data_IF_663952466042
#
_entry.id   IF_663952466042
#
_cell.length_a   1.000
_cell.length_b   1.000
_cell.length_c   1.000
_cell.angle_alpha   90.00
_cell.angle_beta   90.00
_cell.angle_gamma   90.00
#
_symmetry.space_group_name_H-M   'P 1'
#
loop_
_entity.id
_entity.type
_entity.pdbx_description
1 polymer ?
#
# COMPACT_ATOMS: atom_id res chain seq x y z
N UNK A 1 -9.70 7.53 -34.38
CA UNK A 1 -7.77 7.43 -34.55
C UNK A 1 -8.02 6.46 -32.94
N UNK A 2 -7.88 5.40 -33.32
CA UNK A 2 -7.61 4.77 -32.17
C UNK A 2 -5.85 4.36 -32.33
N UNK A 3 -5.75 4.81 -30.86
CA UNK A 3 -4.06 5.03 -30.50
C UNK A 3 -3.79 3.65 -30.21
N UNK A 4 -3.48 2.83 -31.03
CA UNK A 4 -2.75 1.69 -31.45
C UNK A 4 -1.44 1.87 -30.40
N UNK A 5 -1.84 1.36 -28.74
CA UNK A 5 -0.90 0.80 -27.78
C UNK A 5 0.23 -0.11 -28.58
N UNK A 6 1.31 0.62 -28.66
CA UNK A 6 2.35 -0.52 -28.94
C UNK A 6 2.64 -1.53 -27.95
N UNK A 7 3.50 -2.57 -28.39
CA UNK A 7 3.30 -4.01 -27.15
C UNK A 7 4.13 -3.47 -26.21
N UNK A 8 5.46 -2.80 -26.40
CA UNK A 8 6.42 -1.95 -25.57
C UNK A 8 5.70 -0.86 -24.05
N UNK A 9 4.56 -0.44 -24.87
CA UNK A 9 3.57 0.58 -23.58
C UNK A 9 2.90 -0.26 -22.72
N UNK A 10 2.38 -1.47 -22.90
CA UNK A 10 1.69 -2.80 -22.85
C UNK A 10 2.30 -3.17 -21.56
N UNK A 11 3.77 -3.76 -22.42
CA UNK A 11 4.48 -4.48 -21.59
C UNK A 11 4.77 -3.72 -19.96
N UNK A 12 5.60 -2.34 -20.29
CA UNK A 12 5.61 -1.61 -19.07
C UNK A 12 4.56 -1.02 -18.19
N UNK A 13 3.11 -1.07 -18.47
CA UNK A 13 1.97 -1.23 -17.63
C UNK A 13 2.16 -2.32 -16.63
N UNK A 14 2.00 -3.21 -17.63
CA UNK A 14 1.59 -5.06 -16.99
C UNK A 14 2.73 -5.12 -15.83
N UNK A 15 3.94 -4.45 -16.28
CA UNK A 15 5.17 -4.61 -14.90
C UNK A 15 4.99 -3.82 -14.07
N UNK A 16 4.47 -2.65 -14.27
CA UNK A 16 4.53 -1.64 -13.08
C UNK A 16 2.98 -2.14 -12.02
N UNK A 17 2.16 -2.73 -12.52
CA UNK A 17 0.90 -2.92 -11.95
C UNK A 17 1.38 -4.71 -11.36
N UNK A 18 2.30 -5.51 -11.78
CA UNK A 18 2.75 -6.29 -10.94
C UNK A 18 3.75 -6.02 -9.60
N UNK A 19 4.36 -5.26 -9.84
CA UNK A 19 4.85 -4.81 -9.29
C UNK A 19 4.33 -3.63 -7.84
N UNK A 20 3.32 -3.30 -8.04
CA UNK A 20 1.95 -2.34 -7.57
C UNK A 20 1.28 -3.52 -6.66
N UNK A 21 0.99 -4.44 -7.08
CA UNK A 21 0.32 -5.64 -6.29
C UNK A 21 1.44 -6.29 -5.21
N UNK A 22 2.31 -6.51 -5.48
CA UNK A 22 3.28 -6.91 -4.51
C UNK A 22 3.42 -6.00 -3.64
N UNK A 23 3.77 -4.90 -3.70
CA UNK A 23 3.98 -3.58 -2.59
C UNK A 23 2.37 -3.78 -1.91
N UNK A 24 1.30 -4.14 -2.42
CA UNK A 24 0.05 -3.71 -1.64
C UNK A 24 -0.18 -4.79 -1.05
N UNK A 25 0.24 -5.93 -1.53
CA UNK A 25 0.20 -7.66 -0.38
C UNK A 25 1.17 -7.52 0.59
N UNK A 26 2.51 -6.57 0.78
CA UNK A 26 3.31 -6.83 1.44
C UNK A 26 3.03 -5.72 2.49
N UNK A 27 2.26 -4.14 2.19
CA UNK A 27 1.17 -3.64 3.16
C UNK A 27 0.35 -4.25 3.89
N UNK A 28 -0.71 -4.50 3.07
CA UNK A 28 -1.39 -5.70 3.73
C UNK A 28 -1.02 -6.40 5.07
N UNK A 29 -0.37 -7.26 4.53
CA UNK A 29 0.70 -8.31 5.56
C UNK A 29 1.24 -7.38 6.63
N UNK A 30 1.43 -5.92 6.96
CA UNK A 30 1.36 -5.52 8.01
C UNK A 30 1.07 -4.51 8.87
N UNK A 31 -0.18 -4.53 8.25
CA UNK A 31 -1.35 -3.28 8.05
C UNK A 31 -1.70 -3.68 9.61
N UNK A 32 -2.11 -4.73 10.48
CA UNK A 32 -2.30 -4.94 11.91
C UNK A 32 -1.04 -4.52 13.04
N UNK A 33 0.22 -4.32 12.43
CA UNK A 33 1.55 -4.04 13.33
C UNK A 33 1.73 -2.39 13.42
N UNK A 34 1.22 -1.77 11.67
CA UNK A 34 1.26 -0.61 11.68
C UNK A 34 0.05 0.50 12.60
N UNK A 35 -1.20 -0.22 12.59
CA UNK A 35 -2.57 -0.24 13.20
C UNK A 35 -2.53 -0.06 14.62
N UNK A 36 -1.73 -0.94 15.21
CA UNK A 36 -1.44 -0.69 16.31
C UNK A 36 -0.04 0.00 17.29
N UNK A 37 0.70 0.77 15.97
CA UNK A 37 1.91 1.64 16.70
C UNK A 37 1.39 2.50 16.01
N UNK A 38 0.53 3.09 15.31
CA UNK A 38 -0.39 3.64 14.80
C UNK A 38 -1.46 4.45 15.97
N UNK A 39 -1.83 3.56 16.76
CA UNK A 39 -3.04 3.16 17.83
C UNK A 39 -2.24 3.64 19.38
N UNK A 40 -1.03 3.54 19.36
CA UNK A 40 0.27 3.80 20.11
C UNK A 40 0.52 5.71 20.20
N UNK A 41 0.44 6.11 19.61
CA UNK A 41 0.83 7.64 18.85
C UNK A 41 2.38 7.86 18.43
N UNK A 42 2.91 6.83 18.06
CA UNK A 42 4.33 6.75 17.52
C UNK A 42 3.90 7.67 16.10
N UNK A 43 5.42 8.47 16.33
CA UNK A 43 5.81 9.30 15.49
C UNK A 43 6.54 7.71 13.81
N UNK A 44 6.31 8.27 12.72
CA UNK A 44 6.91 7.37 11.79
C UNK A 44 8.19 6.62 12.20
N UNK A 45 8.97 7.85 12.32
CA UNK A 45 10.35 7.68 12.76
C UNK A 45 10.46 6.74 13.88
N UNK A 46 9.72 7.05 15.27
CA UNK A 46 9.32 5.50 16.17
C UNK A 46 9.52 4.76 15.63
N UNK A 47 7.81 4.56 14.82
CA UNK A 47 7.60 3.25 14.31
C UNK A 47 9.03 2.36 13.23
N UNK A 48 9.52 3.37 12.68
CA UNK A 48 10.60 2.35 12.07
C UNK A 48 11.46 1.94 13.39
N UNK A 49 11.71 2.29 13.79
CA UNK A 49 12.56 2.19 14.99
C UNK A 49 12.07 0.73 15.65
N UNK A 50 10.80 0.62 16.53
CA UNK A 50 9.93 -0.06 16.70
C UNK A 50 9.63 -1.48 16.04
N UNK A 51 9.37 -1.49 14.64
CA UNK A 51 9.41 -2.29 13.26
C UNK A 51 10.69 -3.02 13.20
N UNK A 52 12.29 -2.83 13.44
CA UNK A 52 13.43 -2.91 13.13
C UNK A 52 13.63 -3.76 14.44
N UNK A 53 13.40 -3.14 15.73
CA UNK A 53 13.52 -3.84 17.10
C UNK A 53 12.62 -5.16 17.38
N UNK A 54 11.55 -5.27 17.11
CA UNK A 54 10.60 -5.97 16.60
C UNK A 54 11.07 -7.29 15.47
N UNK A 55 12.26 -7.14 14.34
CA UNK A 55 12.58 -8.00 13.86
C UNK A 55 11.70 -7.73 12.54
N UNK A 56 10.98 -7.07 12.27
CA UNK A 56 10.65 -7.04 11.00
C UNK A 56 11.42 -6.58 9.96
N UNK A 57 11.80 -7.14 8.78
CA UNK A 57 12.10 -6.74 8.13
C UNK A 57 11.83 -6.23 6.40
N UNK A 58 12.32 -5.16 5.72
CA UNK A 58 11.73 -4.27 4.36
C UNK A 58 11.93 -5.70 3.39
N UNK A 59 11.51 -5.92 2.29
CA UNK A 59 12.23 -6.72 1.51
C UNK A 59 13.27 -6.44 0.64
N UNK A 60 13.38 -4.78 0.28
CA UNK A 60 14.92 -4.34 -0.51
C UNK A 60 16.13 -4.33 0.45
N UNK A 61 15.98 -3.75 2.18
CA UNK A 61 16.77 -2.47 2.85
C UNK A 61 16.78 -3.90 4.06
N UNK A 62 16.24 -4.56 4.38
CA UNK A 62 16.33 -5.14 5.68
C UNK A 62 16.30 -4.56 6.95
N UNK A 63 15.71 -3.05 6.81
CA UNK A 63 15.38 -2.01 7.55
C UNK A 63 14.48 -1.34 7.51
N UNK A 64 13.80 -0.53 8.40
CA UNK A 64 12.35 -0.01 8.49
C UNK A 64 13.15 1.58 7.98
N UNK A 65 12.96 2.75 7.25
CA UNK A 65 13.18 3.76 7.68
C UNK A 65 11.95 4.58 7.75
N UNK A 66 11.82 5.91 7.90
CA UNK A 66 10.84 7.13 8.55
C UNK A 66 10.30 6.81 6.96
N UNK A 67 10.60 7.11 5.89
CA UNK A 67 10.32 6.95 4.34
C UNK A 67 9.75 5.68 4.05
N UNK A 68 9.93 4.50 4.53
CA UNK A 68 9.02 3.62 4.26
C UNK A 68 8.12 3.07 5.12
N UNK A 69 8.21 3.85 6.14
CA UNK A 69 7.12 3.55 7.21
C UNK A 69 5.44 4.97 6.50
N UNK A 70 6.48 5.88 5.78
CA UNK A 70 5.18 6.70 5.40
C UNK A 70 4.59 6.14 3.79
N UNK A 71 5.58 5.72 3.44
CA UNK A 71 5.17 4.68 1.96
C UNK A 71 4.03 3.37 2.31
N UNK A 72 4.41 2.77 3.15
CA UNK A 72 3.49 1.41 3.63
C UNK A 72 2.02 2.53 4.55
N UNK A 73 2.32 3.36 4.90
CA UNK A 73 0.80 4.45 5.52
C UNK A 73 0.27 4.48 4.69
N UNK A 74 0.90 5.46 3.51
CA UNK A 74 0.02 6.12 2.54
C UNK A 74 -0.79 5.23 1.66
N UNK A 75 0.33 3.93 1.10
CA UNK A 75 -0.28 3.34 0.65
C UNK A 75 -1.96 2.12 1.24
N UNK A 76 -1.46 2.13 2.65
CA UNK A 76 -2.86 1.36 3.22
C UNK A 76 -3.51 2.00 3.16
N UNK A 77 -3.78 3.51 3.65
CA UNK A 77 -4.61 4.66 2.92
C UNK A 77 -5.25 4.62 1.68
N UNK A 78 -4.47 4.50 1.08
CA UNK A 78 -4.71 4.58 -0.63
C UNK A 78 -5.49 3.09 -0.82
N UNK A 79 -5.15 2.13 -0.44
CA UNK A 79 -6.37 0.68 -0.38
C UNK A 79 -7.64 1.19 0.40
N UNK A 80 -7.73 1.73 1.63
CA UNK A 80 -8.65 1.36 2.06
C UNK A 80 -9.64 2.62 1.59
N UNK A 81 -9.04 3.38 1.40
CA UNK A 81 -9.96 4.66 0.74
C UNK A 81 -10.87 4.32 -1.21
N UNK A 82 -10.10 3.29 -1.77
CA UNK A 82 -10.42 2.78 -3.06
C UNK A 82 -11.38 1.69 -2.51
N UNK A 83 -11.12 0.80 -1.59
CA UNK A 83 -12.15 0.08 -1.34
C UNK A 83 -13.79 0.95 -0.64
N UNK A 84 -13.33 1.57 0.10
CA UNK A 84 -14.59 2.31 0.57
C UNK A 84 -15.29 3.13 -0.72
N UNK A 85 -14.63 3.97 -1.74
CA UNK A 85 -15.33 4.55 -3.05
C UNK A 85 -15.55 3.30 -3.64
N UNK A 86 -15.82 2.02 -3.55
CA UNK A 86 -16.07 0.55 -4.59
C UNK A 86 -17.00 -0.06 -3.93
N UNK A 87 -17.30 -0.18 -2.55
CA UNK A 87 -18.16 0.14 -1.37
C UNK A 87 -19.76 0.69 -1.62
N UNK A 88 -19.29 1.94 -1.78
CA UNK A 88 -20.24 3.21 -1.79
C UNK A 88 -20.78 3.68 -3.14
N UNK A 89 -19.91 3.15 -4.37
CA UNK A 89 -20.89 2.94 -5.84
C UNK A 89 -21.47 1.77 -5.89
N UNK A 90 -21.17 0.87 -5.21
CA UNK A 90 -22.16 -0.61 -5.27
C UNK A 90 -23.70 -0.52 -4.57
N UNK A 91 -23.55 0.41 -3.26
CA UNK A 91 -25.09 0.83 -2.71
C UNK A 91 -25.71 1.80 -3.27
N UNK A 92 -25.16 2.52 -4.15
CA UNK A 92 -25.79 3.59 -4.68
C UNK A 92 -26.29 2.54 -5.95
N UNK A 93 -26.20 1.54 -6.19
CA UNK A 93 -26.69 0.90 -7.26
C UNK A 93 -27.72 0.16 -6.90
N UNK A 94 -28.05 0.01 -5.35
CA UNK A 94 -29.10 -0.55 -4.64
C UNK A 94 -30.69 -0.31 -4.22
N UNK A 95 -30.81 1.08 -4.62
CA UNK A 95 -31.70 2.12 -4.28
C UNK A 95 -32.54 2.24 -5.96
N UNK A 96 -33.54 1.35 -5.77
CA UNK A 96 -34.00 1.95 -7.25
C UNK A 96 -35.69 1.11 -6.47
#
# INVERSE_FOLDING_TARGET
MTKEITPKLAHFAAMNAIKIARADKFALSLQAQIEELKASELTPHQMAHELNERGYRTPRRHYWTYKSVQDVCARLDAITKTAVDTANAADATTSF
#
